data_IF_598730860380
#
_entry.id   IF_598730860380
#
_cell.length_a   1.000
_cell.length_b   1.000
_cell.length_c   1.000
_cell.angle_alpha   90.00
_cell.angle_beta   90.00
_cell.angle_gamma   90.00
#
_symmetry.space_group_name_H-M   'P 1'
#
loop_
_entity.id
_entity.type
_entity.pdbx_description
1 polymer ?
#
# COMPACT_ATOMS: atom_id res chain seq x y z
N UNK A 1 -65.79 69.20 -41.00
CA UNK A 1 -66.85 68.63 -41.35
C UNK A 1 -66.97 67.25 -40.41
N UNK A 2 -67.04 66.96 -39.65
CA UNK A 2 -67.48 65.97 -38.68
C UNK A 2 -67.29 64.27 -39.06
N UNK A 3 -66.49 63.78 -37.94
CA UNK A 3 -67.14 63.29 -36.36
C UNK A 3 -68.06 61.92 -37.50
N UNK A 4 -67.87 60.86 -36.67
CA UNK A 4 -67.83 60.15 -35.05
C UNK A 4 -67.02 58.77 -35.04
N UNK A 5 -66.30 58.06 -33.85
CA UNK A 5 -66.50 57.67 -32.88
C UNK A 5 -66.60 56.10 -32.86
N UNK A 6 -65.88 54.88 -32.80
CA UNK A 6 -65.40 54.96 -30.95
C UNK A 6 -65.00 53.22 -30.96
N UNK A 7 -63.55 52.94 -30.66
CA UNK A 7 -63.04 52.52 -29.53
C UNK A 7 -62.67 50.59 -29.58
N UNK A 8 -61.42 50.14 -29.21
CA UNK A 8 -61.23 49.65 -28.37
C UNK A 8 -61.66 47.88 -28.40
N UNK A 9 -61.17 46.88 -28.53
CA UNK A 9 -60.86 45.91 -27.92
C UNK A 9 -60.26 44.66 -28.07
N UNK A 10 -59.43 43.68 -27.75
CA UNK A 10 -58.76 42.69 -27.97
C UNK A 10 -59.71 41.27 -27.97
N UNK A 11 -59.79 40.20 -28.41
CA UNK A 11 -59.64 38.83 -28.22
C UNK A 11 -59.67 38.00 -29.02
N UNK A 12 -58.71 37.07 -29.56
CA UNK A 12 -58.47 35.52 -28.76
C UNK A 12 -58.99 34.64 -29.83
N UNK A 13 -58.14 33.29 -30.13
CA UNK A 13 -58.59 32.00 -30.09
C UNK A 13 -59.37 31.61 -31.07
N UNK A 14 -58.75 30.49 -31.92
CA UNK A 14 -59.07 29.70 -32.43
C UNK A 14 -58.81 28.08 -31.81
N UNK A 15 -59.51 27.62 -31.60
CA UNK A 15 -60.01 26.24 -30.99
C UNK A 15 -59.62 24.77 -31.55
N UNK A 16 -59.28 24.13 -32.15
CA UNK A 16 -59.75 22.68 -32.00
C UNK A 16 -58.84 21.46 -31.84
N UNK A 17 -58.75 20.87 -30.66
CA UNK A 17 -59.60 19.70 -30.32
C UNK A 17 -58.30 18.52 -30.92
N UNK A 18 -57.86 17.36 -30.15
CA UNK A 18 -58.02 16.53 -28.51
C UNK A 18 -58.52 15.48 -28.80
N UNK A 19 -57.03 14.68 -28.49
CA UNK A 19 -56.55 13.23 -28.56
C UNK A 19 -55.34 12.94 -27.45
N UNK A 20 -55.46 12.73 -26.16
CA UNK A 20 -54.61 12.52 -24.96
C UNK A 20 -54.29 11.46 -25.18
N UNK A 21 -52.58 11.33 -25.11
CA UNK A 21 -52.09 10.50 -24.12
C UNK A 21 -51.70 10.59 -23.44
N UNK A 22 -51.96 10.30 -21.79
CA UNK A 22 -51.10 10.00 -20.34
C UNK A 22 -49.53 10.36 -20.26
N UNK A 23 -49.99 11.75 -19.34
CA UNK A 23 -48.91 12.01 -18.95
C UNK A 23 -48.06 11.10 -18.14
N UNK A 24 -46.30 10.86 -18.40
CA UNK A 24 -45.50 10.93 -16.99
C UNK A 24 -44.28 11.94 -17.64
N UNK A 25 -44.55 12.82 -16.66
CA UNK A 25 -43.06 14.15 -16.60
C UNK A 25 -41.90 12.99 -16.61
N UNK A 26 -40.85 12.91 -17.57
CA UNK A 26 -39.38 12.54 -17.66
C UNK A 26 -38.73 13.97 -18.23
N UNK A 27 -38.72 14.83 -18.02
CA UNK A 27 -37.62 16.09 -17.92
C UNK A 27 -36.91 16.05 -16.94
N UNK A 28 -36.43 14.99 -16.74
CA UNK A 28 -34.97 14.85 -15.93
C UNK A 28 -34.21 15.43 -16.82
N UNK A 29 -33.26 16.32 -16.51
CA UNK A 29 -32.29 16.93 -16.68
C UNK A 29 -31.08 15.93 -16.63
N UNK A 30 -30.77 15.33 -17.29
CA UNK A 30 -29.65 14.25 -17.53
C UNK A 30 -28.33 15.15 -17.67
N UNK A 31 -27.37 16.21 -16.94
CA UNK A 31 -26.45 16.73 -16.75
C UNK A 31 -25.54 15.39 -17.45
N UNK A 32 -25.17 14.99 -18.46
CA UNK A 32 -24.21 14.08 -19.44
C UNK A 32 -23.33 14.81 -18.46
N UNK A 33 -22.81 14.13 -17.03
CA UNK A 33 -21.52 14.41 -16.90
C UNK A 33 -20.74 13.15 -17.87
N UNK A 34 -19.69 14.02 -19.00
CA UNK A 34 -19.16 13.47 -19.81
C UNK A 34 -18.10 12.37 -19.02
N UNK A 35 -18.27 11.42 -18.97
CA UNK A 35 -17.05 10.26 -18.37
C UNK A 35 -15.66 11.11 -18.98
N UNK A 36 -15.19 11.86 -17.68
CA UNK A 36 -13.80 12.39 -18.03
C UNK A 36 -12.82 11.34 -18.68
N UNK A 37 -12.07 11.96 -19.39
CA UNK A 37 -11.29 10.66 -20.66
C UNK A 37 -10.04 9.87 -19.62
N UNK A 38 -9.65 9.18 -20.37
CA UNK A 38 -8.62 8.04 -19.60
C UNK A 38 -7.64 9.31 -18.48
N UNK A 39 -7.01 8.56 -18.03
CA UNK A 39 -5.59 8.94 -16.91
C UNK A 39 -5.38 10.66 -17.14
N UNK A 40 -6.02 11.77 -16.83
CA UNK A 40 -5.05 12.83 -17.33
C UNK A 40 -4.55 13.37 -18.86
N UNK A 41 -5.45 12.47 -19.88
CA UNK A 41 -4.70 11.96 -20.97
C UNK A 41 -5.09 12.95 -21.95
N UNK A 42 -6.13 14.23 -21.27
CA UNK A 42 -6.39 15.08 -22.74
C UNK A 42 -7.14 15.12 -23.94
N UNK A 43 -7.54 13.32 -23.80
CA UNK A 43 -7.91 12.77 -24.76
C UNK A 43 -7.10 12.91 -25.79
N UNK A 44 -5.61 13.11 -26.07
CA UNK A 44 -4.53 13.53 -26.81
C UNK A 44 -3.48 12.20 -26.69
N UNK A 45 -3.64 11.14 -27.64
CA UNK A 45 -3.00 10.32 -28.13
C UNK A 45 -1.11 10.67 -28.22
N UNK A 46 -1.06 11.51 -28.76
CA UNK A 46 0.80 12.17 -28.49
C UNK A 46 1.17 12.90 -27.51
N UNK A 47 0.56 13.39 -26.85
CA UNK A 47 0.57 14.30 -25.45
C UNK A 47 1.16 12.88 -24.82
N UNK A 48 0.01 12.30 -24.30
CA UNK A 48 -0.14 10.95 -23.42
C UNK A 48 1.66 9.98 -23.53
N UNK A 49 1.74 10.10 -25.35
CA UNK A 49 3.48 9.53 -25.58
C UNK A 49 3.94 10.23 -25.47
N UNK A 50 4.34 11.68 -25.11
CA UNK A 50 5.49 12.47 -24.92
C UNK A 50 5.50 12.01 -23.81
N UNK A 51 4.30 12.44 -22.52
CA UNK A 51 4.56 11.87 -21.19
C UNK A 51 5.37 10.71 -21.11
N UNK A 52 3.97 9.88 -21.11
CA UNK A 52 4.87 8.74 -20.91
C UNK A 52 6.48 8.22 -21.37
N UNK A 53 6.98 8.62 -22.45
CA UNK A 53 8.47 8.79 -22.92
C UNK A 53 8.97 9.27 -21.12
N UNK A 54 8.73 10.59 -21.46
CA UNK A 54 9.70 11.58 -20.29
C UNK A 54 9.50 10.98 -18.64
N UNK A 55 8.71 10.79 -18.44
CA UNK A 55 8.23 9.92 -16.96
C UNK A 55 8.69 8.68 -16.81
N UNK A 56 8.79 7.82 -18.20
CA UNK A 56 9.35 6.39 -17.52
C UNK A 56 11.21 6.39 -17.72
N UNK A 57 11.26 7.44 -18.47
CA UNK A 57 12.67 7.84 -18.20
C UNK A 57 13.55 8.65 -16.87
N UNK A 58 12.28 9.36 -16.43
CA UNK A 58 13.12 10.18 -15.32
C UNK A 58 12.45 9.09 -14.29
N UNK A 59 11.72 8.46 -14.31
CA UNK A 59 11.80 6.51 -13.08
C UNK A 59 12.74 5.84 -13.14
N UNK A 60 13.42 5.64 -14.49
CA UNK A 60 14.83 4.89 -14.59
C UNK A 60 15.67 5.34 -13.90
N UNK A 61 16.19 6.97 -14.18
CA UNK A 61 17.00 7.62 -13.82
C UNK A 61 16.69 7.53 -11.97
N UNK A 62 16.24 7.46 -11.82
CA UNK A 62 15.33 7.78 -10.31
C UNK A 62 16.17 6.89 -9.14
N UNK A 63 15.51 5.44 -10.12
CA UNK A 63 15.34 4.20 -9.77
C UNK A 63 16.75 3.79 -9.69
N UNK A 64 17.77 3.88 -10.53
CA UNK A 64 19.39 3.65 -10.76
C UNK A 64 19.95 4.71 -9.55
N UNK A 65 19.76 5.66 -8.86
CA UNK A 65 20.17 6.84 -8.70
C UNK A 65 20.74 7.77 -9.47
N UNK A 66 21.20 7.96 -10.67
CA UNK A 66 21.72 8.63 -11.73
C UNK A 66 21.02 10.23 -11.95
N UNK A 67 21.48 10.58 -10.16
CA UNK A 67 21.11 12.13 -9.60
C UNK A 67 21.57 13.05 -10.77
N UNK A 68 23.00 13.17 -11.07
CA UNK A 68 23.50 13.83 -12.19
C UNK A 68 22.83 14.05 -13.23
N UNK A 69 23.07 12.64 -14.22
CA UNK A 69 21.69 12.49 -15.38
C UNK A 69 20.41 12.68 -15.44
N UNK A 70 19.82 12.71 -14.08
CA UNK A 70 17.87 13.19 -13.87
C UNK A 70 18.19 14.69 -13.95
N UNK A 71 19.26 15.08 -13.38
CA UNK A 71 19.16 17.08 -13.32
C UNK A 71 19.30 17.51 -14.46
N UNK A 72 20.14 17.05 -15.17
CA UNK A 72 20.34 17.20 -16.54
C UNK A 72 19.49 16.89 -17.39
N UNK A 73 19.06 15.70 -17.20
CA UNK A 73 17.51 15.56 -18.39
C UNK A 73 16.25 16.83 -17.46
N UNK A 74 15.86 16.58 -16.51
CA UNK A 74 15.05 17.39 -16.00
C UNK A 74 15.13 18.85 -16.33
N UNK A 75 16.38 19.60 -16.20
CA UNK A 75 16.08 20.98 -16.87
C UNK A 75 16.06 20.95 -18.01
N UNK A 76 16.14 20.07 -18.85
CA UNK A 76 16.39 19.97 -20.68
C UNK A 76 14.64 19.67 -21.15
N UNK A 77 14.14 18.63 -20.31
CA UNK A 77 12.33 18.85 -20.14
C UNK A 77 11.76 20.07 -20.48
N UNK A 78 12.05 20.61 -19.11
CA UNK A 78 11.18 22.06 -18.33
C UNK A 78 11.53 23.05 -19.41
N UNK A 79 12.85 23.23 -20.09
CA UNK A 79 12.75 24.22 -21.02
C UNK A 79 12.23 24.00 -22.23
N UNK A 80 12.64 22.60 -22.98
CA UNK A 80 11.56 22.23 -23.90
C UNK A 80 10.10 22.29 -23.63
N UNK A 81 9.59 22.07 -22.78
CA UNK A 81 8.22 21.86 -23.17
C UNK A 81 7.54 23.29 -21.73
N UNK A 82 8.48 24.51 -21.76
CA UNK A 82 8.04 25.88 -20.81
C UNK A 82 6.66 25.76 -21.37
N UNK A 83 6.24 26.09 -22.64
CA UNK A 83 5.22 26.40 -23.13
C UNK A 83 3.84 25.12 -22.95
N UNK A 84 4.04 23.84 -22.77
CA UNK A 84 2.91 22.95 -22.79
C UNK A 84 2.58 22.69 -21.26
N UNK A 85 1.90 23.26 -20.59
CA UNK A 85 1.44 23.23 -19.02
C UNK A 85 1.52 21.92 -18.86
N UNK A 86 1.09 20.87 -19.64
CA UNK A 86 0.06 19.56 -19.48
C UNK A 86 1.47 18.30 -19.48
N UNK A 87 2.42 18.58 -20.18
CA UNK A 87 3.50 18.16 -19.86
C UNK A 87 4.29 18.24 -18.76
N UNK A 88 4.79 19.77 -18.51
CA UNK A 88 5.59 20.50 -17.87
C UNK A 88 5.08 20.15 -16.49
N UNK A 89 3.82 20.14 -15.90
CA UNK A 89 3.14 19.71 -14.45
C UNK A 89 3.33 18.12 -14.24
N UNK A 90 3.85 17.34 -15.71
CA UNK A 90 4.03 15.98 -14.86
C UNK A 90 5.30 16.18 -14.59
N UNK A 91 6.36 16.62 -15.46
CA UNK A 91 8.10 16.67 -15.10
C UNK A 91 8.31 17.10 -13.95
N UNK A 92 7.14 17.94 -13.42
CA UNK A 92 7.42 18.94 -12.08
C UNK A 92 7.04 17.73 -10.74
N UNK A 93 5.95 17.34 -11.27
CA UNK A 93 5.46 15.74 -9.96
C UNK A 93 6.63 14.92 -9.94
N UNK A 94 6.85 14.34 -11.40
CA UNK A 94 8.28 13.43 -10.79
C UNK A 94 9.47 13.96 -10.03
N UNK A 95 9.80 15.26 -10.12
CA UNK A 95 10.75 16.14 -9.13
C UNK A 95 10.44 15.79 -8.22
N UNK A 96 9.32 16.30 -7.36
CA UNK A 96 8.97 15.66 -6.00
C UNK A 96 9.05 14.37 -5.48
N UNK A 97 8.84 13.13 -6.19
CA UNK A 97 9.76 11.82 -6.20
C UNK A 97 11.12 11.93 -6.25
N UNK A 98 11.74 12.16 -6.99
CA UNK A 98 13.30 12.09 -6.64
C UNK A 98 13.72 13.01 -5.48
N UNK A 99 13.38 14.40 -5.50
CA UNK A 99 13.62 15.10 -3.94
C UNK A 99 12.83 14.38 -2.76
N UNK A 100 11.67 13.36 -2.83
CA UNK A 100 11.64 12.55 -1.83
C UNK A 100 12.64 11.29 -1.53
N UNK A 101 13.09 11.04 -3.05
CA UNK A 101 14.34 9.57 -2.44
C UNK A 101 15.65 10.34 -1.82
N UNK A 102 15.89 11.57 -2.88
CA UNK A 102 17.13 11.95 -2.28
C UNK A 102 17.24 12.25 -1.02
N UNK A 103 15.89 12.95 -0.01
CA UNK A 103 15.86 13.66 1.37
C UNK A 103 16.00 14.66 1.35
N UNK A 104 15.62 15.80 -0.09
CA UNK A 104 15.87 17.03 -0.18
C UNK A 104 14.54 17.06 0.10
N UNK A 105 13.86 17.31 1.04
CA UNK A 105 12.73 18.13 1.10
C UNK A 105 12.10 19.36 0.85
N UNK A 106 13.04 20.23 1.09
CA UNK A 106 13.14 21.18 0.54
C UNK A 106 12.91 21.71 -0.68
N UNK A 107 13.90 21.00 -1.98
CA UNK A 107 13.48 21.18 -2.69
C UNK A 107 12.16 20.42 -3.49
N UNK A 108 11.87 19.22 -2.56
CA UNK A 108 10.45 18.66 -3.38
C UNK A 108 9.19 19.66 -2.77
N UNK A 109 8.98 20.49 -1.48
CA UNK A 109 8.32 21.32 -0.98
C UNK A 109 8.22 22.32 -2.44
N UNK A 110 9.64 23.05 -2.82
CA UNK A 110 9.61 23.73 -3.59
C UNK A 110 8.89 23.00 -4.97
N UNK A 111 8.93 22.20 -5.00
CA UNK A 111 8.40 21.41 -6.58
C UNK A 111 6.89 21.11 -5.80
N UNK A 112 6.34 21.37 -5.63
CA UNK A 112 4.80 21.21 -4.97
C UNK A 112 4.37 22.71 -5.27
N UNK A 113 4.52 23.53 -5.06
CA UNK A 113 4.88 24.98 -4.98
C UNK A 113 4.47 25.20 -6.67
N UNK A 114 5.68 24.92 -7.43
CA UNK A 114 5.43 25.09 -8.83
C UNK A 114 4.04 24.22 -9.29
N UNK A 115 3.81 22.93 -8.91
CA UNK A 115 2.78 21.99 -9.01
C UNK A 115 1.69 22.93 -8.55
N UNK A 116 1.30 23.74 -8.17
CA UNK A 116 0.13 24.54 -7.62
C UNK A 116 -0.02 25.66 -8.20
N UNK A 117 1.11 26.60 -8.91
CA UNK A 117 0.81 27.68 -10.04
C UNK A 117 0.30 27.09 -11.42
N UNK A 118 1.04 25.80 -11.71
CA UNK A 118 0.91 25.24 -13.35
C UNK A 118 -0.89 24.34 -13.38
N UNK A 119 -1.19 23.84 -12.07
CA UNK A 119 -2.49 23.19 -12.07
C UNK A 119 -3.48 24.26 -12.73
N UNK A 120 -3.94 25.07 -12.84
CA UNK A 120 -4.81 26.07 -13.39
C UNK A 120 -4.41 26.52 -14.68
N UNK A 121 -3.47 26.05 -15.65
CA UNK A 121 -3.32 26.19 -16.89
C UNK A 121 -3.19 24.74 -17.43
N UNK A 122 -3.73 23.82 -16.65
CA UNK A 122 -3.58 22.52 -17.36
C UNK A 122 -5.26 22.59 -17.92
N UNK A 123 -5.49 21.43 -18.30
CA UNK A 123 -6.55 20.54 -19.26
C UNK A 123 -7.42 19.55 -18.17
N UNK A 124 -6.44 18.96 -17.28
CA UNK A 124 -6.94 18.04 -16.06
C UNK A 124 -6.84 18.50 -14.67
N UNK A 125 -7.01 19.81 -14.18
CA UNK A 125 -6.41 20.42 -13.06
C UNK A 125 -6.38 19.26 -11.62
N UNK A 126 -7.88 18.63 -11.63
CA UNK A 126 -8.32 17.72 -10.89
C UNK A 126 -7.28 16.73 -10.56
N UNK A 127 -6.65 15.92 -11.78
CA UNK A 127 -6.02 14.50 -11.51
C UNK A 127 -5.04 15.12 -11.14
N UNK A 128 -4.50 16.27 -12.03
CA UNK A 128 -3.38 16.54 -11.05
C UNK A 128 -3.11 17.18 -9.69
N UNK A 129 -4.45 17.65 -9.77
CA UNK A 129 -4.59 18.20 -7.82
C UNK A 129 -4.20 16.88 -6.60
N UNK A 130 -5.07 15.72 -7.45
CA UNK A 130 -4.99 14.46 -6.90
C UNK A 130 -3.45 14.05 -6.54
N UNK A 131 -2.52 14.11 -7.95
CA UNK A 131 -1.35 13.59 -7.82
C UNK A 131 -0.18 14.43 -6.91
N UNK A 132 -0.85 15.57 -6.60
CA UNK A 132 0.12 16.49 -6.14
C UNK A 132 0.03 16.01 -4.73
N UNK A 133 -1.72 16.14 -4.22
CA UNK A 133 -2.22 15.74 -2.61
C UNK A 133 -1.16 14.51 -2.64
N UNK A 134 -1.16 13.35 -3.07
CA UNK A 134 -0.48 12.22 -2.52
C UNK A 134 0.91 12.01 -2.72
N UNK A 135 1.53 13.12 -3.21
CA UNK A 135 2.87 13.34 -3.14
C UNK A 135 3.21 14.07 -2.00
N UNK A 136 3.08 14.95 -1.78
CA UNK A 136 3.02 16.13 -0.78
C UNK A 136 2.37 15.70 0.96
N UNK A 137 1.46 13.78 0.80
CA UNK A 137 1.39 13.28 2.10
C UNK A 137 2.77 12.50 2.05
N UNK A 138 3.40 12.04 1.18
CA UNK A 138 4.48 11.41 0.96
C UNK A 138 5.86 12.26 1.67
N UNK A 139 5.64 13.59 1.64
CA UNK A 139 6.98 14.14 1.85
C UNK A 139 6.54 14.54 3.66
N UNK A 140 5.16 14.73 3.71
CA UNK A 140 4.99 14.85 5.18
C UNK A 140 5.11 14.03 5.90
N UNK A 141 4.77 12.64 5.41
CA UNK A 141 5.67 11.29 6.03
C UNK A 141 6.94 11.05 6.51
N UNK A 142 7.52 11.85 5.42
CA UNK A 142 8.61 11.59 5.35
C UNK A 142 9.31 12.55 6.57
N UNK A 143 8.56 13.48 6.78
CA UNK A 143 9.08 14.71 7.45
C UNK A 143 8.55 13.92 9.02
N UNK A 144 8.15 12.81 9.30
CA UNK A 144 7.23 12.51 10.13
C UNK A 144 5.71 13.40 11.09
N UNK A 145 5.73 14.17 10.12
CA UNK A 145 4.16 14.84 10.13
C UNK A 145 2.94 14.25 10.06
N UNK A 146 2.42 13.04 10.84
CA UNK A 146 1.63 12.33 10.25
C UNK A 146 0.30 13.30 9.97
N UNK A 147 -0.32 13.73 11.04
CA UNK A 147 -1.64 14.47 10.60
C UNK A 147 -1.79 15.00 9.36
N UNK A 148 -0.71 15.85 8.90
CA UNK A 148 -0.99 16.62 7.42
C UNK A 148 -0.75 15.46 6.77
N UNK A 149 0.31 14.55 6.76
CA UNK A 149 0.46 13.50 5.86
C UNK A 149 -1.22 12.82 5.35
N UNK A 150 -1.94 12.73 6.27
CA UNK A 150 -3.29 11.82 6.15
C UNK A 150 -3.95 13.21 6.04
N UNK A 151 -4.55 13.88 5.86
CA UNK A 151 -5.35 14.76 5.63
C UNK A 151 -5.22 15.03 4.30
N UNK A 152 -3.71 15.16 3.37
CA UNK A 152 -3.17 15.08 2.22
C UNK A 152 -3.89 14.19 1.60
N UNK A 153 -3.25 12.92 2.14
CA UNK A 153 -3.98 11.39 1.43
C UNK A 153 -5.77 11.51 1.53
N UNK A 154 -6.28 11.93 2.22
CA UNK A 154 -7.99 11.76 2.52
C UNK A 154 -8.23 12.84 1.22
N UNK A 155 -7.93 14.09 1.08
CA UNK A 155 -7.88 14.75 0.09
C UNK A 155 -7.13 14.12 -1.57
N UNK A 156 -6.62 13.67 -1.44
CA UNK A 156 -6.03 12.64 -2.64
C UNK A 156 -6.98 11.80 -3.16
N UNK A 157 -7.37 10.66 -2.20
CA UNK A 157 -8.47 9.99 -2.66
C UNK A 157 -10.31 10.16 -2.72
N UNK A 158 -10.70 11.56 -2.69
CA UNK A 158 -11.41 11.98 -3.32
C UNK A 158 -11.42 12.19 -4.08
N UNK A 159 -9.86 12.46 -5.11
CA UNK A 159 -10.64 12.45 -6.42
C UNK A 159 -10.27 11.17 -7.51
N UNK A 160 -10.32 10.17 -6.87
CA UNK A 160 -10.44 8.75 -7.50
C UNK A 160 -11.41 8.13 -8.62
N UNK A 161 -12.61 9.01 -7.85
CA UNK A 161 -13.57 8.80 -8.53
C UNK A 161 -13.95 9.04 -10.13
N UNK A 162 -12.78 10.12 -10.48
CA UNK A 162 -12.82 11.15 -11.16
C UNK A 162 -11.24 10.83 -12.57
N UNK A 163 -10.87 9.52 -11.87
CA UNK A 163 -9.45 9.10 -12.33
C UNK A 163 -9.92 7.62 -13.13
N UNK A 164 -9.31 7.59 -14.39
CA UNK A 164 -9.25 6.25 -14.45
C UNK A 164 -8.30 5.32 -13.82
N UNK A 165 -8.72 4.22 -13.50
CA UNK A 165 -7.94 3.09 -13.10
C UNK A 165 -6.54 3.00 -13.72
N UNK A 166 -5.25 2.71 -12.67
CA UNK A 166 -4.11 2.55 -13.04
C UNK A 166 -2.86 2.98 -12.46
N UNK A 167 -2.48 3.65 -13.30
CA UNK A 167 -0.93 4.05 -12.44
C UNK A 167 -0.86 5.00 -11.42
N UNK A 168 -1.92 5.95 -12.05
CA UNK A 168 -1.60 6.89 -10.67
C UNK A 168 -2.66 6.91 -9.41
N UNK A 169 -4.08 6.05 -10.05
CA UNK A 169 -5.03 5.79 -9.07
C UNK A 169 -4.13 4.78 -8.21
N UNK A 170 -3.29 3.81 -8.54
CA UNK A 170 -2.96 3.23 -8.08
C UNK A 170 -1.41 3.75 -6.67
N UNK A 171 -0.62 4.23 -7.23
CA UNK A 171 -0.32 5.50 -6.60
C UNK A 171 -0.32 6.17 -5.84
N UNK A 172 -1.60 6.41 -5.78
CA UNK A 172 -2.55 6.99 -4.35
C UNK A 172 -3.26 6.26 -3.26
N UNK A 173 -3.74 4.96 -3.80
CA UNK A 173 -3.92 3.63 -2.97
C UNK A 173 -2.37 3.40 -1.94
N UNK A 174 -0.98 3.52 -2.79
CA UNK A 174 0.41 2.72 -2.10
C UNK A 174 0.60 3.99 -1.60
N UNK A 175 0.36 5.30 -1.46
CA UNK A 175 0.65 6.21 -0.68
C UNK A 175 -0.44 6.03 0.33
N UNK A 176 -1.60 5.61 0.36
CA UNK A 176 -2.47 5.28 2.01
C UNK A 176 -1.84 4.11 2.60
N UNK A 177 -1.64 2.99 1.82
CA UNK A 177 -0.92 1.97 2.55
C UNK A 177 0.25 2.10 3.28
N UNK A 178 1.53 3.17 2.77
CA UNK A 178 2.81 3.72 3.18
C UNK A 178 2.83 4.55 4.48
N UNK A 179 1.70 5.50 4.45
CA UNK A 179 1.18 5.87 5.25
C UNK A 179 1.09 5.12 6.50
N UNK A 180 -0.15 4.11 6.64
CA UNK A 180 -0.39 4.04 7.91
C UNK A 180 0.33 2.87 8.40
N UNK A 181 1.35 2.13 7.29
CA UNK A 181 2.10 1.29 8.18
C UNK A 181 3.11 1.70 8.40
N UNK A 182 3.28 2.82 8.12
CA UNK A 182 4.87 3.85 8.49
C UNK A 182 4.63 4.30 9.56
N UNK A 183 3.51 4.85 9.94
CA UNK A 183 2.77 5.08 11.57
C UNK A 183 2.42 4.07 12.35
N UNK A 184 2.12 2.57 12.04
CA UNK A 184 2.45 1.67 12.79
C UNK A 184 3.64 0.98 13.28
N UNK A 185 4.96 1.27 12.25
CA UNK A 185 6.08 0.85 12.96
C UNK A 185 7.33 2.02 13.68
N UNK A 186 6.28 3.43 13.67
CA UNK A 186 6.87 4.67 14.30
C UNK A 186 6.35 4.30 15.88
N UNK A 187 7.35 4.09 16.81
CA UNK A 187 6.76 4.11 17.98
C UNK A 187 6.97 4.92 18.86
N UNK A 188 6.79 5.94 18.09
CA UNK A 188 6.46 7.31 18.03
C UNK A 188 4.94 8.19 18.22
N UNK A 189 4.73 7.47 16.94
CA UNK A 189 3.38 8.14 16.47
C UNK A 189 2.37 7.89 17.53
N UNK A 190 1.69 8.54 18.31
CA UNK A 190 0.48 8.75 18.91
C UNK A 190 -0.46 8.97 18.27
N UNK A 191 -0.86 8.40 17.36
CA UNK A 191 -2.29 8.20 16.01
C UNK A 191 -2.27 6.93 15.69
N UNK A 192 -1.52 5.72 15.85
CA UNK A 192 -1.88 4.56 15.88
C UNK A 192 -2.88 4.02 16.24
N UNK A 193 -3.33 3.55 15.27
CA UNK A 193 -4.58 2.60 16.03
C UNK A 193 -4.87 1.19 15.39
N UNK A 194 -5.24 -0.12 15.82
CA UNK A 194 -5.65 -1.51 15.47
C UNK A 194 -5.86 -1.64 14.27
N UNK A 195 -6.77 -0.49 13.84
CA UNK A 195 -7.45 -0.22 12.68
C UNK A 195 -6.76 -0.15 11.25
N UNK A 196 -5.62 0.46 11.44
CA UNK A 196 -4.64 1.01 10.78
C UNK A 196 -3.99 -0.39 9.92
N UNK A 197 -3.62 -1.56 10.56
CA UNK A 197 -3.34 -2.24 10.04
C UNK A 197 -4.44 -2.90 8.35
N UNK A 198 -5.64 -3.13 8.98
CA UNK A 198 -6.34 -3.31 7.97
C UNK A 198 -6.49 -2.44 7.15
N UNK A 199 -6.56 -0.74 7.19
CA UNK A 199 -6.69 0.00 6.15
C UNK A 199 -5.30 -0.26 5.24
N UNK A 200 -3.92 -0.45 5.91
CA UNK A 200 -2.56 -0.68 5.01
C UNK A 200 -2.91 -1.63 4.14
N UNK A 201 -3.42 -2.71 4.74
CA UNK A 201 -3.55 -4.13 3.91
C UNK A 201 -4.64 -3.95 2.88
N UNK A 202 -5.61 -3.59 2.98
CA UNK A 202 -6.72 -3.15 1.50
C UNK A 202 -6.03 -2.32 0.96
N UNK A 203 -5.41 -0.85 1.45
CA UNK A 203 -4.98 0.12 0.34
C UNK A 203 -3.90 -0.48 -0.27
N UNK A 204 -3.19 -1.68 0.08
CA UNK A 204 -2.33 -2.12 -0.75
C UNK A 204 -3.14 -3.21 -1.47
N UNK A 205 -3.78 -4.12 -1.39
CA UNK A 205 -4.39 -5.25 -2.07
C UNK A 205 -5.12 -3.96 -3.30
N UNK A 206 -5.50 -2.73 -3.23
CA UNK A 206 -6.14 -1.78 -4.15
C UNK A 206 -5.18 -1.26 -5.32
N UNK A 207 -3.65 -1.10 -4.38
CA UNK A 207 -2.81 -0.66 -5.04
C UNK A 207 -2.46 -1.63 -6.14
N UNK A 208 -2.18 -2.70 -5.85
CA UNK A 208 -1.70 -4.35 -6.48
C UNK A 208 -2.88 -4.28 -7.63
N UNK A 209 -4.38 -4.11 -7.22
CA UNK A 209 -5.21 -4.14 -8.48
C UNK A 209 -5.25 -3.24 -9.56
N UNK A 210 -5.06 -2.11 -9.12
CA UNK A 210 -5.29 -0.81 -9.89
C UNK A 210 -4.00 -0.56 -11.06
N UNK A 211 -2.69 -1.35 -10.04
CA UNK A 211 -1.34 -1.70 -11.25
C UNK A 211 -1.47 -2.26 -11.89
N UNK A 212 -2.13 -3.46 -11.81
CA UNK A 212 -2.45 -4.85 -12.61
C UNK A 212 -3.29 -4.39 -14.36
N UNK A 213 -4.40 -3.88 -13.69
CA UNK A 213 -5.41 -2.98 -14.44
C UNK A 213 -4.47 -1.88 -15.76
N UNK A 214 -3.59 -1.28 -15.13
CA UNK A 214 -2.25 -0.42 -16.09
C UNK A 214 -2.12 -1.42 -16.70
N UNK A 215 -1.10 -2.30 -16.46
CA UNK A 215 -0.02 -2.81 -16.51
C UNK A 215 0.18 -2.98 -18.66
N UNK A 216 -0.51 -3.15 -19.31
CA UNK A 216 -0.99 -3.66 -20.10
C UNK A 216 -0.69 -1.92 -20.84
N UNK A 217 -1.21 -0.91 -20.08
CA UNK A 217 -1.13 0.64 -20.65
C UNK A 217 -0.10 1.12 -20.64
N UNK A 218 0.61 0.84 -19.60
CA UNK A 218 2.01 1.79 -18.86
C UNK A 218 2.91 0.72 -18.30
N UNK A 219 3.78 0.65 -18.89
CA UNK A 219 5.04 -0.16 -18.44
C UNK A 219 5.71 0.17 -16.96
N UNK A 220 5.52 1.48 -16.77
CA UNK A 220 6.01 1.78 -15.30
C UNK A 220 5.11 0.83 -14.03
N UNK A 221 3.95 1.04 -14.93
CA UNK A 221 2.95 -0.07 -13.74
C UNK A 221 3.59 -1.60 -13.29
N UNK A 222 4.60 -2.41 -14.18
CA UNK A 222 5.23 -3.27 -13.75
C UNK A 222 5.92 -3.42 -12.55
N UNK A 223 6.88 -2.14 -12.75
CA UNK A 223 7.48 -1.80 -11.72
C UNK A 223 7.01 -1.74 -10.05
N UNK A 224 5.66 -0.63 -10.18
CA UNK A 224 5.05 0.07 -9.34
C UNK A 224 4.28 -1.25 -8.59
N UNK A 225 3.92 -2.47 -9.08
CA UNK A 225 3.16 -3.71 -9.07
C UNK A 225 4.49 -4.41 -8.28
N UNK A 226 5.71 -4.72 -8.68
CA UNK A 226 6.28 -5.46 -7.82
C UNK A 226 6.58 -4.49 -6.99
N UNK A 227 6.96 -3.18 -6.45
CA UNK A 227 6.65 -2.59 -5.42
C UNK A 227 5.64 -2.99 -4.38
N UNK A 228 4.43 -2.65 -5.01
CA UNK A 228 3.39 -2.96 -4.41
C UNK A 228 3.29 -4.64 -3.52
N UNK A 229 3.43 -5.58 -4.11
CA UNK A 229 3.72 -7.05 -3.99
C UNK A 229 4.33 -6.99 -2.71
N UNK A 230 5.62 -6.68 -2.99
CA UNK A 230 6.84 -6.42 -1.75
C UNK A 230 6.60 -5.82 -0.72
N UNK A 231 5.93 -4.27 -1.19
CA UNK A 231 5.30 -3.31 0.47
C UNK A 231 4.13 -3.92 1.21
N UNK A 232 3.59 -4.76 0.79
CA UNK A 232 2.12 -5.75 1.16
C UNK A 232 2.97 -6.44 1.80
N UNK A 233 3.60 -7.48 1.21
CA UNK A 233 4.22 -8.52 1.95
C UNK A 233 4.47 -8.16 3.45
N UNK A 234 5.85 -6.93 3.30
CA UNK A 234 6.55 -6.25 4.85
C UNK A 234 5.70 -5.67 4.96
N UNK A 235 4.34 -5.15 4.97
CA UNK A 235 3.22 -4.94 6.27
C UNK A 235 2.82 -6.14 6.96
N UNK A 236 1.73 -7.13 6.16
CA UNK A 236 1.63 -8.44 7.09
C UNK A 236 2.63 -8.72 7.85
N UNK A 237 3.80 -8.80 7.09
CA UNK A 237 5.40 -9.45 8.29
C UNK A 237 5.85 -8.22 8.99
N UNK A 238 5.13 -7.03 8.85
CA UNK A 238 5.32 -6.14 10.14
C UNK A 238 6.74 -6.00 10.09
N UNK A 239 7.62 -5.78 9.04
CA UNK A 239 9.13 -5.97 8.81
C UNK A 239 9.47 -3.99 8.24
N UNK A 240 8.43 -3.26 8.36
CA UNK A 240 8.83 -1.89 7.29
C UNK A 240 9.78 -1.41 7.94
N UNK A 241 10.01 -1.12 9.18
CA UNK A 241 11.08 -0.63 9.96
C UNK A 241 12.32 -0.63 10.30
N UNK A 242 13.41 0.08 10.95
CA UNK A 242 15.07 -0.02 10.76
C UNK A 242 15.00 -1.15 11.81
N UNK A 243 13.93 -1.22 13.38
CA UNK A 243 14.48 -1.71 14.34
C UNK A 243 12.48 -2.00 14.92
N UNK A 244 12.46 -3.71 14.59
CA UNK A 244 12.01 -4.38 15.46
C UNK A 244 12.41 -5.19 16.40
N UNK A 245 11.74 -4.88 17.70
CA UNK A 245 12.69 -5.80 18.89
C UNK A 245 12.29 -7.17 18.37
N UNK A 246 13.28 -8.39 18.47
CA UNK A 246 13.03 -9.84 18.58
C UNK A 246 11.64 -9.90 19.27
N UNK A 247 10.97 -9.44 20.42
CA UNK A 247 9.78 -9.42 21.06
C UNK A 247 8.65 -9.65 20.27
N UNK A 248 8.19 -9.64 19.02
CA UNK A 248 6.76 -9.02 18.57
C UNK A 248 6.32 -10.02 17.58
N UNK A 249 6.90 -11.41 18.10
CA UNK A 249 6.73 -12.31 16.45
C UNK A 249 5.23 -12.79 16.92
N UNK A 250 4.93 -12.37 17.95
CA UNK A 250 3.46 -13.10 18.45
C UNK A 250 2.08 -12.59 17.55
N UNK A 251 2.22 -11.39 17.18
CA UNK A 251 1.34 -10.90 17.02
C UNK A 251 0.89 -11.08 14.94
N UNK A 252 1.77 -11.98 14.44
CA UNK A 252 1.54 -12.14 12.88
C UNK A 252 0.41 -13.48 12.43
N UNK A 253 -0.30 -13.65 11.69
CA UNK A 253 -1.22 -14.92 11.78
C UNK A 253 -0.51 -15.34 10.61
N UNK A 254 -1.07 -16.74 10.47
CA UNK A 254 -1.06 -17.87 9.82
C UNK A 254 -1.65 -17.17 8.41
N UNK A 255 -2.77 -16.34 8.07
CA UNK A 255 -2.99 -15.66 6.79
C UNK A 255 -2.57 -14.78 6.39
N UNK A 256 -1.94 -14.00 7.41
CA UNK A 256 -0.85 -12.94 7.21
C UNK A 256 0.52 -13.78 6.27
N UNK A 257 1.08 -14.62 7.35
CA UNK A 257 2.30 -15.49 6.68
C UNK A 257 2.15 -16.36 5.21
N UNK A 258 0.67 -16.70 4.97
CA UNK A 258 0.42 -16.61 3.79
C UNK A 258 0.29 -15.55 2.44
N UNK A 259 -0.75 -15.26 3.10
CA UNK A 259 -0.99 -13.89 1.63
C UNK A 259 0.42 -12.84 1.44
N UNK A 260 1.39 -12.82 2.53
CA UNK A 260 2.87 -12.34 2.59
C UNK A 260 3.70 -13.21 1.29
N UNK A 261 3.61 -14.77 1.83
CA UNK A 261 3.72 -16.13 0.94
C UNK A 261 3.81 -15.51 -1.11
N UNK A 262 2.22 -15.32 -0.83
CA UNK A 262 1.87 -15.49 -2.20
C UNK A 262 2.16 -14.35 -2.85
N UNK A 263 2.34 -13.12 -2.39
CA UNK A 263 3.01 -11.87 -2.49
C UNK A 263 4.30 -12.03 -3.28
N UNK A 264 4.99 -12.41 -2.54
CA UNK A 264 6.68 -12.66 -2.96
C UNK A 264 7.12 -13.47 -3.57
N UNK A 265 6.19 -14.53 -3.60
CA UNK A 265 5.69 -15.69 -4.84
C UNK A 265 5.58 -15.51 -6.16
N UNK A 266 4.51 -14.14 -6.03
CA UNK A 266 4.08 -14.01 -7.24
C UNK A 266 5.20 -12.63 -8.07
N UNK A 267 5.89 -12.13 -7.38
CA UNK A 267 7.01 -11.26 -7.87
C UNK A 267 8.07 -12.10 -8.56
N UNK A 268 8.13 -13.34 -7.71
CA UNK A 268 9.06 -14.42 -7.81
C UNK A 268 8.89 -14.85 -9.46
N UNK A 269 7.69 -15.97 -9.40
CA UNK A 269 7.23 -16.06 -10.62
C UNK A 269 6.99 -15.30 -11.76
N UNK A 270 6.19 -14.25 -12.01
CA UNK A 270 5.65 -13.68 -13.06
C UNK A 270 6.69 -12.09 -13.16
N UNK A 271 7.07 -11.45 -11.86
CA UNK A 271 7.11 -9.88 -11.82
C UNK A 271 8.81 -9.92 -11.79
N UNK A 272 9.69 -10.97 -11.69
CA UNK A 272 10.87 -11.15 -11.36
C UNK A 272 12.01 -10.71 -12.15
N UNK A 273 11.93 -10.99 -13.81
CA UNK A 273 12.61 -10.29 -14.86
C UNK A 273 12.58 -8.51 -15.08
N UNK A 274 13.93 -8.00 -15.08
CA UNK A 274 14.40 -6.77 -15.18
C UNK A 274 14.04 -6.14 -13.79
N UNK A 275 14.09 -6.71 -12.63
CA UNK A 275 13.85 -6.16 -11.40
C UNK A 275 14.69 -5.26 -10.66
N UNK A 276 14.73 -4.00 -10.20
CA UNK A 276 15.56 -2.78 -9.95
C UNK A 276 16.23 -3.56 -8.52
N UNK A 277 17.58 -3.34 -8.54
CA UNK A 277 18.15 -3.88 -7.62
C UNK A 277 17.60 -3.71 -6.13
N UNK A 278 17.11 -2.11 -5.92
CA UNK A 278 16.45 -1.75 -5.01
C UNK A 278 15.18 -2.48 -4.21
N UNK A 279 14.88 -3.16 -5.44
CA UNK A 279 12.89 -3.92 -5.10
C UNK A 279 13.71 -4.80 -5.13
N UNK A 280 14.99 -5.68 -4.90
CA UNK A 280 15.97 -7.25 -4.93
C UNK A 280 16.31 -7.07 -3.58
N UNK A 281 16.43 -5.88 -3.18
CA UNK A 281 16.98 -5.97 -1.55
C UNK A 281 15.50 -5.93 -0.93
N UNK A 282 15.07 -4.97 -0.50
CA UNK A 282 13.21 -5.37 -0.32
C UNK A 282 12.92 -6.82 -0.09
N UNK A 283 12.99 -7.15 -1.27
CA UNK A 283 12.04 -8.85 -1.74
C UNK A 283 12.83 -9.34 -0.92
N UNK A 284 13.93 -9.86 -0.96
CA UNK A 284 14.93 -10.33 0.07
C UNK A 284 14.98 -10.41 1.78
N UNK A 285 15.00 -8.99 2.04
CA UNK A 285 14.34 -8.70 3.15
C UNK A 285 12.86 -9.33 3.50
N UNK A 286 12.23 -8.99 3.01
CA UNK A 286 10.83 -9.83 3.61
C UNK A 286 10.46 -11.08 3.58
N UNK A 287 11.65 -11.76 2.00
CA UNK A 287 11.82 -13.23 2.66
C UNK A 287 12.51 -13.67 3.70
N UNK A 288 13.43 -13.23 4.27
CA UNK A 288 14.24 -13.28 5.46
C UNK A 288 13.08 -13.40 6.89
N UNK A 289 12.61 -11.73 6.94
CA UNK A 289 11.54 -12.49 8.07
C UNK A 289 10.15 -13.45 7.49
N UNK A 290 9.83 -13.88 6.73
CA UNK A 290 8.71 -15.10 6.14
C UNK A 290 9.82 -16.17 6.50
N UNK A 291 10.63 -16.03 6.41
CA UNK A 291 11.55 -17.07 6.81
C UNK A 291 11.62 -17.53 8.43
N UNK A 292 11.96 -16.44 9.06
CA UNK A 292 11.89 -16.47 10.44
C UNK A 292 10.94 -16.56 10.98
N UNK A 293 9.82 -16.04 10.70
CA UNK A 293 8.48 -16.65 11.35
C UNK A 293 8.06 -18.02 11.22
N UNK A 294 8.60 -18.80 10.27
CA UNK A 294 8.66 -20.07 9.60
C UNK A 294 9.68 -21.11 10.41
N UNK A 295 10.37 -20.49 11.63
CA UNK A 295 11.60 -21.15 12.45
C UNK A 295 12.16 -22.02 11.30
N UNK A 296 13.08 -21.10 10.09
CA UNK A 296 14.17 -21.41 9.09
C UNK A 296 14.63 -20.60 9.18
N UNK A 297 15.22 -20.29 10.36
CA UNK A 297 16.00 -19.23 10.66
C UNK A 297 17.76 -19.12 10.24
N UNK A 298 18.42 -20.06 9.47
CA UNK A 298 19.38 -20.42 8.94
C UNK A 298 18.73 -19.83 7.23
N UNK A 299 17.72 -20.66 7.18
CA UNK A 299 17.09 -19.51 5.49
C UNK A 299 17.15 -17.91 5.53
N UNK A 300 16.52 -17.29 6.47
CA UNK A 300 16.24 -16.13 6.60
C UNK A 300 17.99 -15.64 7.05
N UNK A 301 18.43 -16.29 7.86
CA UNK A 301 20.32 -15.09 7.58
C UNK A 301 20.82 -15.30 6.28
N UNK A 302 20.48 -16.41 5.83
CA UNK A 302 20.85 -16.28 3.95
C UNK A 302 20.41 -14.91 3.29
N UNK A 303 19.20 -14.91 3.14
CA UNK A 303 18.60 -13.58 2.79
C UNK A 303 18.28 -12.73 3.15
N UNK A 304 19.21 -11.94 4.41
CA UNK A 304 19.57 -10.94 4.83
C UNK A 304 21.10 -10.63 4.61
N UNK A 305 21.62 -11.48 4.46
CA UNK A 305 23.02 -12.02 3.85
C UNK A 305 22.74 -10.95 2.34
N UNK A 306 22.06 -12.09 1.48
CA UNK A 306 22.10 -11.60 0.16
C UNK A 306 21.80 -10.10 -0.08
N UNK A 307 20.24 -9.62 0.88
CA UNK A 307 19.92 -7.91 0.90
C UNK A 307 21.34 -7.01 1.30
N UNK A 308 22.08 -7.70 2.16
CA UNK A 308 23.25 -6.77 2.81
C UNK A 308 23.88 -6.79 1.23
N UNK A 309 24.15 -7.92 0.78
CA UNK A 309 25.34 -7.18 -0.13
C UNK A 309 24.60 -6.87 -1.19
N UNK A 310 23.68 -6.67 -1.53
CA UNK A 310 22.69 -5.96 -2.43
C UNK A 310 23.07 -4.33 -2.83
N UNK A 311 22.65 -4.14 -1.08
CA UNK A 311 22.35 -3.07 -0.41
C UNK A 311 24.04 -2.17 -0.44
N UNK A 312 24.75 -3.21 -0.25
CA UNK A 312 26.49 -2.64 -0.56
C UNK A 312 26.93 -2.23 -1.64
N UNK A 313 26.94 -3.16 -2.52
CA UNK A 313 26.94 -3.02 -4.20
C UNK A 313 26.20 -1.47 -4.62
N UNK A 314 24.94 -1.27 -4.23
CA UNK A 314 24.44 -0.01 -4.82
C UNK A 314 24.42 0.78 -3.78
N UNK A 315 25.31 1.21 -2.81
CA UNK A 315 25.83 2.45 -2.13
C UNK A 315 24.31 3.45 -1.29
N UNK A 316 23.28 2.50 -0.43
CA UNK A 316 22.28 2.50 0.08
C UNK A 316 22.44 2.91 1.62
N UNK A 317 22.61 3.90 1.94
CA UNK A 317 23.25 3.74 3.36
C UNK A 317 21.88 3.56 4.21
N UNK A 318 21.10 4.28 4.55
CA UNK A 318 20.20 3.72 4.84
C UNK A 318 19.58 1.52 5.01
N UNK A 319 19.48 1.63 3.64
CA UNK A 319 19.53 0.01 3.56
C UNK A 319 20.55 -0.46 4.23
N UNK A 320 21.60 -0.48 4.27
CA UNK A 320 22.74 -1.36 4.40
C UNK A 320 22.61 -1.14 5.75
N UNK A 321 22.54 -0.24 6.84
CA UNK A 321 22.02 -0.44 8.13
C UNK A 321 21.11 -1.06 8.80
N UNK A 322 19.96 -1.20 8.12
CA UNK A 322 18.83 -2.05 7.56
C UNK A 322 19.55 -3.44 7.90
N UNK A 323 19.71 -3.88 6.59
CA UNK A 323 19.98 -5.21 6.63
C UNK A 323 21.22 -5.81 7.55
N UNK A 324 22.05 -4.58 8.37
CA UNK A 324 23.31 -5.10 8.95
C UNK A 324 22.26 -5.57 9.81
N UNK A 325 21.34 -4.99 10.65
CA UNK A 325 20.99 -4.86 11.60
C UNK A 325 19.92 -6.29 12.05
N UNK A 326 19.30 -6.59 10.66
CA UNK A 326 18.93 -8.12 10.51
C UNK A 326 19.82 -8.84 10.45
N UNK A 327 20.83 -9.31 9.94
CA UNK A 327 21.94 -10.03 10.33
C UNK A 327 22.48 -10.58 11.02
N UNK A 328 22.65 -9.63 11.85
CA UNK A 328 22.98 -9.32 13.91
C UNK A 328 21.88 -10.13 14.06
N UNK A 329 20.88 -9.72 13.88
CA UNK A 329 19.59 -10.43 15.11
C UNK A 329 19.54 -12.00 14.80
N UNK A 330 19.69 -12.14 13.24
CA UNK A 330 19.64 -13.83 13.04
C UNK A 330 20.65 -14.64 13.00
N UNK A 331 21.57 -13.48 12.89
CA UNK A 331 23.49 -14.98 13.54
C UNK A 331 22.70 -15.04 14.73
N UNK A 332 22.63 -14.01 16.06
CA UNK A 332 22.77 -14.45 17.37
C UNK A 332 21.66 -15.44 17.48
N UNK A 333 20.19 -15.83 16.58
CA UNK A 333 19.07 -16.69 16.77
C UNK A 333 19.81 -18.11 16.34
N UNK A 334 20.45 -17.62 15.43
CA UNK A 334 21.00 -19.11 14.77
C UNK A 334 22.15 -19.71 15.74
N UNK A 335 22.97 -18.85 15.74
CA UNK A 335 24.03 -19.29 17.17
C UNK A 335 23.36 -19.95 18.54
N UNK A 336 22.45 -19.11 19.05
CA UNK A 336 21.25 -19.62 20.08
C UNK A 336 20.99 -20.93 19.94
N UNK A 337 19.62 -20.86 18.86
CA UNK A 337 19.68 -22.57 18.10
C UNK A 337 20.75 -23.67 18.59
N UNK A 338 21.66 -23.49 17.83
CA UNK A 338 22.87 -24.65 17.62
C UNK A 338 22.90 -24.79 19.15
N UNK A 339 23.76 -23.99 20.11
CA UNK A 339 23.93 -24.19 21.59
C UNK A 339 22.77 -24.85 22.25
N UNK A 340 21.52 -24.54 21.97
CA UNK A 340 20.38 -25.64 22.69
C UNK A 340 20.54 -26.96 22.16
N UNK A 341 20.73 -26.95 20.39
CA UNK A 341 20.88 -28.68 20.34
C UNK A 341 21.89 -29.37 20.70
N UNK A 342 22.94 -28.42 20.99
CA UNK A 342 24.78 -29.41 21.32
C UNK A 342 24.16 -29.45 23.22
N UNK A 343 23.48 -28.84 23.80
CA UNK A 343 22.71 -29.45 25.21
C UNK A 343 21.97 -30.29 25.07
N UNK A 344 20.99 -30.23 24.13
CA UNK A 344 20.19 -31.53 24.33
C UNK A 344 20.89 -33.10 23.61
N UNK A 345 21.34 -32.74 22.63
CA UNK A 345 22.63 -34.03 22.27
C UNK A 345 23.52 -34.32 23.08
N UNK A 346 23.87 -33.49 24.37
CA UNK A 346 24.84 -33.81 25.74
C UNK A 346 24.14 -34.48 26.65
N UNK A 347 23.01 -33.98 26.33
CA UNK A 347 22.04 -35.17 27.23
C UNK A 347 21.30 -36.04 27.43
N UNK A 348 22.00 -36.91 26.09
CA UNK A 348 21.40 -38.10 25.92
C UNK A 348 22.67 -39.40 26.21
N UNK A 349 23.21 -39.31 27.70
CA UNK A 349 23.55 -40.08 28.26
C UNK A 349 22.72 -41.14 29.07
N UNK A 350 22.44 -42.61 28.22
CA UNK A 350 21.65 -43.61 29.09
C UNK A 350 21.38 -44.00 30.43
N UNK A 351 21.62 -43.19 31.32
CA UNK A 351 22.63 -43.53 32.85
C UNK A 351 21.63 -42.36 33.63
N UNK A 352 20.02 -42.12 33.53
CA UNK A 352 19.38 -41.27 34.38
C UNK A 352 17.98 -41.49 34.12
N UNK A 353 17.44 -43.00 33.47
CA UNK A 353 16.12 -43.89 33.28
C UNK A 353 15.50 -44.71 34.35
N UNK A 354 16.76 -44.57 35.67
CA UNK A 354 16.53 -45.79 36.54
C UNK A 354 16.02 -45.07 37.95
N UNK A 355 16.21 -44.02 38.19
CA UNK A 355 16.40 -43.29 39.82
C UNK A 355 14.93 -42.37 39.59
N UNK A 356 14.09 -42.20 39.38
CA UNK A 356 12.86 -41.51 39.62
C UNK A 356 11.31 -42.03 39.23
N UNK A 357 11.25 -42.90 39.93
CA UNK A 357 9.69 -42.95 39.98
C UNK A 357 9.61 -42.80 41.34
N UNK A 358 8.19 -41.73 41.74
CA UNK A 358 7.90 -41.34 43.16
C UNK A 358 8.65 -40.17 43.29
N UNK A 359 8.07 -38.81 42.08
CA UNK A 359 6.99 -37.95 43.62
C UNK A 359 6.54 -36.98 42.94
N UNK A 360 5.59 -36.64 43.12
CA UNK A 360 4.34 -35.20 42.58
C UNK A 360 5.23 -33.97 43.25
N UNK A 361 5.04 -32.73 42.54
CA UNK A 361 4.68 -31.51 42.77
C UNK A 361 5.13 -30.72 41.70
N UNK A 362 4.26 -30.09 41.44
CA UNK A 362 3.77 -28.87 40.43
C UNK A 362 5.12 -27.74 40.78
N UNK A 363 5.30 -26.94 39.76
CA UNK A 363 5.47 -25.39 39.52
C UNK A 363 5.61 -25.38 37.73
N UNK A 364 4.43 -24.53 37.53
CA UNK A 364 4.38 -24.16 36.30
C UNK A 364 5.01 -23.45 35.42
N UNK A 365 5.25 -23.40 33.91
CA UNK A 365 5.02 -22.66 33.07
C UNK A 365 3.39 -22.11 32.30
N UNK A 366 3.25 -21.01 32.49
CA UNK A 366 1.34 -20.73 32.31
C UNK A 366 1.46 -20.54 30.68
N UNK A 367 0.93 -21.63 29.88
CA UNK A 367 -0.17 -21.07 28.48
C UNK A 367 -1.12 -21.84 28.68
N UNK A 368 -1.23 -23.73 29.08
CA UNK A 368 -2.04 -24.54 28.37
C UNK A 368 -3.39 -24.78 29.32
N UNK A 369 -3.19 -24.21 30.71
CA UNK A 369 -4.79 -24.29 31.31
C UNK A 369 -5.69 -23.79 30.71
N UNK A 370 -5.69 -22.45 30.34
CA UNK A 370 -7.09 -22.22 29.34
C UNK A 370 -7.65 -23.20 28.91
N UNK A 371 -6.99 -23.59 28.21
CA UNK A 371 -7.20 -25.10 27.18
C UNK A 371 -7.67 -26.06 28.03
N UNK A 372 -7.62 -26.83 28.51
CA UNK A 372 -8.04 -27.87 29.21
C UNK A 372 -8.55 -27.50 30.31
N UNK A 373 -9.13 -26.32 30.56
CA UNK A 373 -10.29 -25.87 31.61
C UNK A 373 -11.40 -25.75 30.12
N UNK A 374 -11.47 -24.86 29.13
CA UNK A 374 -12.55 -25.16 28.32
C UNK A 374 -12.75 -26.54 28.03
N UNK A 375 -11.78 -27.15 27.65
CA UNK A 375 -12.35 -28.96 27.15
C UNK A 375 -12.83 -29.65 28.05
N UNK A 376 -12.54 -29.20 29.40
CA UNK A 376 -13.11 -29.93 30.66
C UNK A 376 -15.01 -29.43 30.73
N UNK A 377 -14.79 -28.09 30.36
CA UNK A 377 -16.06 -27.20 30.58
C UNK A 377 -17.32 -28.14 29.22
N UNK A 378 -16.47 -27.63 28.04
CA UNK A 378 -17.31 -28.75 27.01
C UNK A 378 -17.85 -29.90 27.50
N UNK A 379 -17.14 -30.50 28.22
CA UNK A 379 -17.13 -32.16 28.01
C UNK A 379 -17.88 -32.63 29.55
N UNK A 380 -18.12 -31.75 30.49
CA UNK A 380 -19.09 -31.73 31.45
C UNK A 380 -21.18 -31.47 31.15
N UNK A 381 -20.98 -29.99 30.47
CA UNK A 381 -21.83 -29.85 29.64
C UNK A 381 -22.53 -31.08 28.57
N UNK A 382 -21.73 -31.57 27.68
CA UNK A 382 -21.92 -32.38 26.84
C UNK A 382 -22.81 -33.42 27.52
N UNK A 383 -21.96 -34.51 28.86
CA UNK A 383 -22.44 -35.32 29.31
C UNK A 383 -24.14 -34.73 30.35
N UNK A 384 -24.08 -33.57 30.64
CA UNK A 384 -25.35 -33.11 31.27
C UNK A 384 -26.55 -33.21 30.10
N UNK A 385 -26.35 -33.08 28.82
CA UNK A 385 -26.96 -32.70 28.15
C UNK A 385 -27.54 -34.14 27.56
N UNK A 386 -26.55 -34.96 27.32
CA UNK A 386 -26.56 -36.78 27.06
C UNK A 386 -27.29 -36.83 28.72
N UNK A 387 -27.57 -36.94 30.08
CA UNK A 387 -28.15 -37.37 30.91
C UNK A 387 -29.52 -36.76 31.15
N UNK A 388 -29.92 -35.52 30.61
CA UNK A 388 -31.08 -35.10 30.38
C UNK A 388 -31.52 -35.15 29.29
N UNK A 389 -31.12 -35.80 28.45
CA UNK A 389 -32.27 -36.67 27.09
C UNK A 389 -32.14 -37.95 27.45
N UNK A 390 -31.32 -38.41 28.14
CA UNK A 390 -31.85 -39.59 28.89
C UNK A 390 -32.68 -40.03 29.75
N UNK A 391 -33.03 -38.92 30.72
CA UNK A 391 -33.84 -39.09 31.68
C UNK A 391 -35.15 -38.32 31.33
N UNK A 392 -35.45 -37.59 29.88
CA UNK A 392 -36.44 -37.35 29.08
C UNK A 392 -37.22 -38.49 28.73
N UNK A 393 -36.44 -39.18 28.12
CA UNK A 393 -36.62 -40.59 27.25
C UNK A 393 -37.37 -41.50 28.31
N UNK A 394 -36.84 -41.72 29.47
CA UNK A 394 -37.11 -42.72 30.57
C UNK A 394 -38.96 -42.19 31.21
N UNK A 395 -39.21 -41.13 30.81
CA UNK A 395 -40.31 -40.51 31.34
C UNK A 395 -41.84 -40.48 30.10
N UNK A 396 -41.20 -41.05 28.99
CA UNK A 396 -42.65 -41.27 28.39
C UNK A 396 -42.33 -42.99 27.99
#
# INVERSE_FOLDING_TARGET
>A
MCRKHDSSSEKKEKQETGKEPTRTSKNGLHLMFKKMPRQGTFGDKKLEGDCRTIISRMEILEEEGKWHKYDKFYRRACSHFAENPDILIRIVLENIVAAYYRDDLAAGQQSVLRVQELIFLTRDPVHHQAHMLYLKSALFRKEKRYREAENAIVLARQGLDQMQVGRDTGEIWYNVAALFAQVLNDESAEIATGEFQATAAEAFHSAIEHYRKGEDEDGSCRNKLRRAHIRYAMSLLRCWSEVRSSNRGEDVTEEDLRQAGDSLDEVERSLWDGIPNRMRYYWHLARSDLFRYKNRTQRALEMAEEALKIAEASKFPSEVQFAEGRVKLLSKLVSDQRSLSDIKDNKSDPILEELFEDEDHIVTCNSNRNFYLVLIGVAVVFVALCVQYLLYYHQR
#
